data_IF_131773246321
#
_entry.id   IF_131773246321
#
_cell.length_a   1.000
_cell.length_b   1.000
_cell.length_c   1.000
_cell.angle_alpha   90.00
_cell.angle_beta   90.00
_cell.angle_gamma   90.00
#
_symmetry.space_group_name_H-M   'P 1'
#
loop_
_entity.id
_entity.type
_entity.pdbx_description
1 polymer ?
#
# COMPACT_ATOMS: atom_id res chain seq x y z
N UNK A 1 -31.84 -11.26 -12.04
CA UNK A 1 -32.34 -11.30 -13.16
C UNK A 1 -32.51 -9.89 -13.52
N UNK A 2 -32.20 -8.86 -14.68
CA UNK A 2 -32.39 -7.46 -14.94
C UNK A 2 -33.81 -7.57 -15.51
N UNK A 3 -34.77 -6.88 -15.65
CA UNK A 3 -36.16 -6.71 -16.12
C UNK A 3 -36.90 -7.97 -16.65
N UNK A 4 -36.85 -8.47 -15.62
CA UNK A 4 -37.50 -10.02 -15.67
C UNK A 4 -38.90 -9.70 -16.32
N UNK A 5 -39.84 -9.21 -15.90
CA UNK A 5 -41.13 -8.60 -17.04
C UNK A 5 -41.06 -8.48 -18.52
N UNK A 6 -40.42 -8.48 -19.13
CA UNK A 6 -39.93 -8.43 -20.98
C UNK A 6 -39.20 -10.14 -20.96
N UNK A 7 -39.44 -10.88 -20.35
CA UNK A 7 -39.18 -12.35 -20.65
C UNK A 7 -40.38 -13.20 -20.34
N UNK A 8 -41.76 -12.25 -19.80
CA UNK A 8 -43.24 -12.73 -19.51
C UNK A 8 -44.09 -12.31 -21.07
N UNK A 9 -44.48 -13.35 -21.27
CA UNK A 9 -45.60 -13.14 -22.09
C UNK A 9 -46.68 -12.67 -22.13
N UNK A 10 -47.37 -11.67 -23.27
CA UNK A 10 -48.65 -10.67 -22.65
C UNK A 10 -49.45 -11.28 -22.64
N UNK A 11 -50.12 -12.77 -22.55
CA UNK A 11 -51.46 -13.25 -21.96
C UNK A 11 -51.25 -13.63 -20.85
N UNK A 12 -49.77 -13.48 -20.34
CA UNK A 12 -49.88 -13.79 -18.42
C UNK A 12 -49.27 -12.62 -17.67
N UNK A 13 -49.44 -11.49 -18.62
CA UNK A 13 -48.80 -10.41 -17.87
C UNK A 13 -49.91 -9.84 -16.70
N UNK A 14 -51.00 -10.23 -16.92
CA UNK A 14 -52.06 -9.81 -15.57
C UNK A 14 -52.35 -10.87 -14.69
N UNK A 15 -51.48 -11.88 -14.72
CA UNK A 15 -51.87 -13.23 -13.55
C UNK A 15 -51.17 -12.92 -12.78
N UNK A 16 -51.77 -12.59 -11.23
CA UNK A 16 -51.10 -12.36 -10.34
C UNK A 16 -50.58 -13.47 -9.81
N UNK A 17 -50.44 -14.30 -9.58
CA UNK A 17 -49.88 -15.77 -8.93
C UNK A 17 -48.62 -16.13 -9.79
N UNK A 18 -48.69 -16.14 -11.15
CA UNK A 18 -47.51 -16.01 -11.66
C UNK A 18 -46.25 -15.57 -11.61
N UNK A 19 -47.22 -13.97 -11.80
CA UNK A 19 -45.70 -13.04 -11.61
C UNK A 19 -44.97 -13.12 -10.18
N UNK A 20 -46.37 -13.19 -9.41
CA UNK A 20 -45.36 -13.32 -7.82
C UNK A 20 -44.06 -14.67 -7.58
N UNK A 21 -44.72 -15.75 -8.44
CA UNK A 21 -43.60 -16.62 -7.97
C UNK A 21 -42.24 -16.05 -9.04
N UNK A 22 -42.65 -15.67 -10.30
CA UNK A 22 -41.29 -15.33 -11.17
C UNK A 22 -40.18 -14.24 -10.53
N UNK A 23 -40.92 -12.95 -9.49
CA UNK A 23 -40.44 -12.41 -8.74
C UNK A 23 -39.87 -13.13 -7.61
N UNK A 24 -39.94 -13.97 -6.97
CA UNK A 24 -39.78 -14.32 -5.32
C UNK A 24 -38.75 -15.44 -6.21
N UNK A 25 -38.71 -16.13 -7.33
CA UNK A 25 -37.56 -16.43 -7.67
C UNK A 25 -36.42 -15.91 -8.28
N UNK A 26 -36.84 -14.33 -8.87
CA UNK A 26 -35.86 -13.21 -9.17
C UNK A 26 -35.21 -12.88 -8.02
N UNK A 27 -36.02 -12.69 -7.24
CA UNK A 27 -35.00 -12.10 -5.99
C UNK A 27 -34.01 -13.11 -5.09
N UNK A 28 -34.72 -14.41 -4.95
CA UNK A 28 -33.94 -15.56 -4.24
C UNK A 28 -32.96 -15.95 -5.32
N UNK A 29 -32.22 -15.77 -6.75
CA UNK A 29 -31.01 -15.75 -6.94
C UNK A 29 -30.68 -14.51 -7.57
N UNK A 30 -31.25 -13.40 -7.45
CA UNK A 30 -30.33 -11.71 -7.70
C UNK A 30 -28.88 -11.84 -6.96
N UNK A 31 -27.57 -11.95 -7.38
CA UNK A 31 -26.74 -12.06 -7.32
C UNK A 31 -26.37 -10.22 -7.04
N UNK A 32 -26.84 -9.21 -7.63
CA UNK A 32 -26.61 -7.73 -8.05
C UNK A 32 -25.94 -7.14 -6.46
N UNK A 33 -26.43 -7.42 -5.36
CA UNK A 33 -26.08 -7.00 -4.12
C UNK A 33 -24.98 -7.88 -3.69
N UNK A 34 -24.75 -8.58 -4.17
CA UNK A 34 -23.31 -10.04 -3.96
C UNK A 34 -22.64 -9.01 -4.57
N UNK A 35 -22.55 -9.26 -5.49
CA UNK A 35 -22.03 -8.15 -6.65
C UNK A 35 -21.19 -6.84 -6.11
N UNK A 36 -22.22 -6.02 -6.09
CA UNK A 36 -21.65 -4.80 -5.51
C UNK A 36 -21.15 -4.48 -3.86
N UNK A 37 -21.55 -5.80 -3.54
CA UNK A 37 -20.71 -6.18 -2.02
C UNK A 37 -19.15 -6.15 -2.51
N UNK A 38 -19.03 -6.99 -3.11
CA UNK A 38 -17.78 -7.76 -3.60
C UNK A 38 -17.15 -6.79 -3.88
N UNK A 39 -17.64 -5.94 -4.77
CA UNK A 39 -16.94 -4.72 -6.36
C UNK A 39 -16.09 -3.95 -4.98
N UNK A 40 -17.06 -3.56 -4.11
CA UNK A 40 -16.91 -2.55 -2.96
C UNK A 40 -15.82 -2.95 -1.88
N UNK A 41 -15.77 -3.88 -1.80
CA UNK A 41 -15.53 -4.56 -0.25
C UNK A 41 -13.51 -5.06 -1.04
N UNK A 42 -13.53 -5.42 -2.29
CA UNK A 42 -12.47 -6.15 -2.84
C UNK A 42 -11.56 -5.37 -3.59
N UNK A 43 -12.86 -4.83 -5.01
CA UNK A 43 -12.34 -4.42 -6.24
C UNK A 43 -11.90 -2.78 -6.04
N UNK A 44 -12.98 -2.57 -5.65
CA UNK A 44 -12.51 -0.89 -5.53
C UNK A 44 -11.68 -0.40 -4.53
N UNK A 45 -10.49 0.11 -4.96
CA UNK A 45 -9.77 0.72 -3.98
C UNK A 45 -10.12 1.14 -2.86
N UNK A 46 -10.41 2.48 -2.96
CA UNK A 46 -11.09 3.30 -2.51
C UNK A 46 -12.00 3.14 -1.05
N UNK A 47 -12.80 1.65 -1.06
CA UNK A 47 -13.55 1.47 -0.29
C UNK A 47 -13.09 0.13 0.42
N UNK A 48 -12.01 -1.02 -0.44
CA UNK A 48 -11.77 -2.10 -0.35
C UNK A 48 -10.91 -1.80 1.69
N UNK A 49 -11.68 -3.20 2.16
CA UNK A 49 -10.88 -3.60 3.18
C UNK A 49 -10.31 -5.34 3.59
N UNK A 50 -9.68 -5.15 4.50
CA UNK A 50 -8.77 -6.34 4.85
C UNK A 50 -8.50 -7.41 3.92
N UNK A 51 -9.49 -8.27 3.36
CA UNK A 51 -8.69 -9.04 2.41
C UNK A 51 -8.88 -8.68 1.20
N UNK A 52 -9.50 -7.54 0.47
CA UNK A 52 -9.59 -6.98 -0.82
C UNK A 52 -8.30 -6.22 -0.96
N UNK A 53 -7.90 -5.58 0.10
CA UNK A 53 -6.49 -4.64 -0.42
C UNK A 53 -5.08 -5.75 -0.11
N UNK A 54 -5.40 -7.05 0.57
CA UNK A 54 -4.25 -7.81 0.14
C UNK A 54 -4.59 -8.48 -1.00
N UNK A 55 -5.07 -8.43 -1.81
CA UNK A 55 -5.46 -8.97 -3.10
C UNK A 55 -4.90 -7.97 -3.65
N UNK A 56 -4.90 -6.79 -3.81
CA UNK A 56 -4.38 -5.32 -4.41
C UNK A 56 -2.86 -5.41 -3.77
N UNK A 57 -2.62 -5.65 -3.13
CA UNK A 57 -1.30 -5.69 -2.48
C UNK A 57 -0.49 -6.69 -3.08
N UNK A 58 -0.45 -7.76 -3.61
CA UNK A 58 -0.06 -8.92 -4.11
C UNK A 58 -0.20 -8.61 -5.71
N UNK A 59 -1.06 -8.10 -5.99
CA UNK A 59 -0.77 -7.49 -7.53
C UNK A 59 0.32 -6.88 -8.02
N UNK A 60 0.33 -5.24 -6.97
CA UNK A 60 1.50 -4.19 -6.73
C UNK A 60 2.70 -4.78 -6.17
N UNK A 61 2.77 -5.89 -5.65
CA UNK A 61 4.10 -6.73 -5.05
C UNK A 61 4.35 -6.17 -3.42
N UNK A 62 3.47 -5.78 -2.50
CA UNK A 62 3.50 -5.62 -1.38
C UNK A 62 2.80 -6.05 -0.36
N UNK A 63 3.40 -6.19 0.89
CA UNK A 63 2.11 -7.03 1.88
C UNK A 63 2.18 -6.13 3.32
N UNK A 64 0.89 -6.46 3.80
CA UNK A 64 0.68 -5.48 5.13
C UNK A 64 1.26 -6.20 6.28
N UNK A 65 2.05 -6.99 6.23
CA UNK A 65 2.79 -7.45 7.35
C UNK A 65 3.97 -6.51 6.86
N UNK A 66 4.82 -5.61 7.71
CA UNK A 66 5.99 -5.48 7.82
C UNK A 66 6.90 -5.91 8.80
N UNK A 67 8.15 -6.67 8.66
CA UNK A 67 9.11 -7.11 9.87
C UNK A 67 10.05 -5.41 9.83
N UNK A 68 9.45 -5.55 11.72
CA UNK A 68 10.22 -4.05 11.85
C UNK A 68 11.24 -4.57 12.74
N UNK A 69 12.61 -3.80 12.69
CA UNK A 69 13.69 -4.35 13.60
C UNK A 69 13.06 -3.22 15.04
N UNK A 70 13.32 -4.33 15.79
CA UNK A 70 12.87 -3.70 17.32
C UNK A 70 13.82 -3.16 17.78
N UNK A 71 15.26 -3.59 17.39
CA UNK A 71 16.62 -3.53 18.95
C UNK A 71 17.47 -2.16 17.98
N UNK A 72 17.45 -1.31 18.45
CA UNK A 72 18.92 -0.38 18.50
C UNK A 72 20.08 -0.72 19.21
N UNK A 73 21.04 -1.21 18.18
CA UNK A 73 22.48 -1.29 19.20
C UNK A 73 23.46 -0.97 18.42
N UNK A 74 24.58 -0.34 19.10
CA UNK A 74 25.96 -0.14 18.53
C UNK A 74 26.69 -1.47 18.08
N UNK A 75 27.33 -1.33 16.84
CA UNK A 75 27.72 -2.36 15.88
C UNK A 75 28.71 -2.11 15.01
N UNK A 76 29.69 -2.79 14.61
CA UNK A 76 30.38 -2.46 13.03
C UNK A 76 30.24 -2.42 11.80
N UNK A 77 28.84 -3.17 11.92
CA UNK A 77 27.97 -2.63 10.77
C UNK A 77 27.94 -1.43 9.76
N UNK A 78 28.24 -1.25 9.00
CA UNK A 78 28.11 0.48 8.54
C UNK A 78 26.75 0.50 8.54
N UNK A 79 25.70 1.58 8.77
CA UNK A 79 24.64 2.10 8.87
C UNK A 79 24.64 2.99 7.18
N UNK A 80 24.13 1.79 6.02
CA UNK A 80 23.58 3.00 4.76
C UNK A 80 22.22 3.29 4.85
N UNK A 81 21.71 3.82 6.14
CA UNK A 81 20.10 3.71 6.44
C UNK A 81 19.87 4.66 7.73
N UNK A 82 18.33 4.93 7.66
CA UNK A 82 17.89 5.80 8.49
C UNK A 82 18.08 5.18 10.12
N UNK A 83 19.32 4.28 10.16
CA UNK A 83 18.51 3.76 11.60
C UNK A 83 20.16 4.11 12.53
N UNK A 84 20.87 5.01 11.60
CA UNK A 84 22.45 5.35 12.67
C UNK A 84 21.59 6.37 13.82
N UNK A 85 22.58 6.04 14.61
CA UNK A 85 22.52 6.61 16.30
C UNK A 85 23.59 7.09 16.85
N UNK A 86 23.27 8.02 17.66
CA UNK A 86 24.80 8.81 18.44
C UNK A 86 25.50 7.62 19.47
N UNK A 87 26.96 7.96 19.51
CA UNK A 87 27.79 7.06 20.42
C UNK A 87 26.92 7.41 21.65
N UNK A 88 27.19 6.23 22.35
CA UNK A 88 26.26 5.97 23.96
C UNK A 88 24.68 6.53 23.74
N UNK A 89 23.60 6.26 22.83
CA UNK A 89 22.41 6.17 22.66
C UNK A 89 21.98 4.82 22.35
N UNK A 90 22.56 3.54 22.26
CA UNK A 90 22.54 2.23 22.22
C UNK A 90 22.95 1.25 23.24
N UNK A 91 22.85 0.15 23.38
CA UNK A 91 23.67 -0.88 23.83
C UNK A 91 24.75 -1.58 23.14
N UNK A 92 25.60 -2.19 23.04
CA UNK A 92 26.37 -2.85 22.18
C UNK A 92 25.75 -3.83 21.71
N UNK A 93 26.16 -4.24 20.25
CA UNK A 93 25.39 -5.53 19.41
C UNK A 93 25.72 -7.03 20.70
N UNK A 94 24.45 -7.86 20.75
CA UNK A 94 23.95 -8.52 22.23
C UNK A 94 24.45 -10.07 20.98
N UNK A 95 24.44 -9.64 19.93
CA UNK A 95 24.88 -11.42 18.91
C UNK A 95 23.18 -12.03 18.30
N UNK A 96 22.11 -11.44 19.02
CA UNK A 96 20.79 -11.75 18.13
C UNK A 96 20.02 -10.00 18.16
N UNK A 97 19.70 -10.26 16.97
CA UNK A 97 18.48 -9.21 16.65
C UNK A 97 17.18 -9.67 17.12
N UNK A 98 16.07 -8.47 17.78
CA UNK A 98 14.66 -8.86 17.80
C UNK A 98 13.66 -8.25 16.65
N UNK A 99 12.97 -8.96 15.89
CA UNK A 99 12.30 -8.93 14.96
C UNK A 99 10.74 -8.70 15.09
N UNK A 100 10.19 -7.42 15.05
CA UNK A 100 8.84 -7.57 14.82
C UNK A 100 8.01 -7.49 13.79
N UNK A 101 6.74 -8.26 14.45
CA UNK A 101 5.86 -8.22 12.92
C UNK A 101 5.04 -6.64 13.50
N UNK A 102 4.56 -6.14 12.37
CA UNK A 102 3.55 -4.51 12.19
C UNK A 102 2.82 -5.19 11.39
N UNK A 103 1.46 -4.79 11.88
CA UNK A 103 0.39 -5.09 10.56
C UNK A 103 -0.26 -3.67 10.54
N UNK A 104 0.10 -3.36 9.48
CA UNK A 104 -0.65 -1.88 8.88
C UNK A 104 -2.02 -1.80 8.86
N UNK A 105 -3.20 -1.11 9.25
CA UNK A 105 -4.24 -0.41 9.17
C UNK A 105 -4.53 -0.64 7.77
N UNK A 106 -5.79 -0.64 7.30
CA UNK A 106 -6.31 -0.60 6.20
C UNK A 106 -5.83 1.10 5.40
N UNK A 107 -6.24 1.96 5.97
CA UNK A 107 -5.59 3.20 5.52
C UNK A 107 -4.33 3.06 4.68
N UNK A 108 -3.21 3.03 5.84
CA UNK A 108 -1.88 3.02 6.22
C UNK A 108 -1.37 1.97 4.50
N UNK A 109 -2.51 1.00 4.68
CA UNK A 109 -1.87 -0.08 3.28
C UNK A 109 -2.05 0.17 2.36
N UNK A 110 -3.24 1.22 2.52
CA UNK A 110 -3.63 1.77 1.02
C UNK A 110 -2.66 2.46 0.20
N UNK A 111 -2.39 3.79 1.04
CA UNK A 111 -1.40 4.84 1.02
C UNK A 111 -0.34 3.75 -0.08
N UNK A 112 0.50 2.78 0.77
CA UNK A 112 1.49 1.95 0.25
C UNK A 112 1.03 1.53 -0.99
N UNK A 113 -0.29 0.69 -1.10
CA UNK A 113 -0.45 0.40 -2.63
C UNK A 113 -0.76 1.50 -3.20
N UNK A 114 -1.01 2.75 -2.99
CA UNK A 114 -1.31 3.51 -4.29
C UNK A 114 0.09 3.84 -4.42
N UNK A 115 1.12 3.76 -3.74
CA UNK A 115 2.67 3.92 -3.88
C UNK A 115 3.34 3.63 -4.25
N UNK A 116 3.16 2.17 -4.04
CA UNK A 116 3.78 0.70 -5.07
C UNK A 116 3.63 1.24 -6.45
N UNK A 117 1.80 0.89 -6.35
CA UNK A 117 1.40 1.30 -8.13
C UNK A 117 2.36 2.32 -8.82
N UNK A 118 2.25 3.43 -8.57
CA UNK A 118 3.24 4.79 -9.12
C UNK A 118 4.47 4.17 -8.72
N UNK A 119 5.63 3.76 -8.31
CA UNK A 119 6.73 2.97 -7.86
C UNK A 119 6.63 2.51 -9.55
N UNK A 120 6.12 1.49 -9.39
CA UNK A 120 6.19 0.35 -10.88
C UNK A 120 6.03 0.56 -11.96
N UNK A 121 5.34 1.81 -12.14
CA UNK A 121 5.28 2.94 -13.46
C UNK A 121 6.15 4.27 -14.09
N UNK A 122 6.53 4.06 -12.67
CA UNK A 122 7.14 5.40 -12.91
C UNK A 122 8.30 5.41 -13.91
N UNK A 123 8.48 6.48 -14.57
CA UNK A 123 9.55 6.87 -15.18
C UNK A 123 11.01 7.16 -14.72
N UNK A 124 11.15 7.34 -13.30
CA UNK A 124 12.04 7.54 -12.07
C UNK A 124 12.36 8.89 -11.93
N UNK A 125 11.98 9.29 -13.11
CA UNK A 125 12.09 11.39 -12.74
C UNK A 125 12.18 11.49 -11.32
N UNK A 126 12.74 12.73 -11.17
CA UNK A 126 12.54 13.43 -10.09
C UNK A 126 11.56 14.11 -9.64
N UNK A 127 10.11 14.07 -10.33
CA UNK A 127 8.65 14.76 -10.23
C UNK A 127 8.26 13.57 -9.59
N UNK A 128 8.38 12.38 -10.67
CA UNK A 128 7.75 11.37 -10.52
C UNK A 128 7.91 10.51 -8.52
N UNK A 129 9.23 11.04 -8.68
CA UNK A 129 9.74 10.32 -7.48
C UNK A 129 9.19 10.79 -6.23
N UNK A 130 8.74 12.51 -6.54
CA UNK A 130 8.58 13.25 -5.37
C UNK A 130 6.84 13.20 -5.66
N UNK A 131 6.53 12.64 -6.61
CA UNK A 131 4.82 12.06 -6.27
C UNK A 131 4.81 11.12 -5.92
N UNK A 132 5.94 10.12 -5.60
CA UNK A 132 5.30 8.92 -4.90
C UNK A 132 5.66 9.10 -3.35
N UNK A 133 6.80 10.12 -3.12
CA UNK A 133 7.23 10.45 -1.69
C UNK A 133 5.90 11.64 -0.90
N UNK A 134 5.41 12.36 -1.91
CA UNK A 134 3.78 12.83 -1.17
C UNK A 134 2.97 11.95 -1.04
N UNK A 135 2.91 11.05 -1.80
CA UNK A 135 1.65 10.17 -1.62
C UNK A 135 1.91 8.88 -0.11
N UNK A 136 2.86 9.01 0.04
CA UNK A 136 3.43 7.73 1.45
C UNK A 136 3.42 8.75 2.52
N UNK A 137 4.17 10.04 2.64
CA UNK A 137 4.17 11.06 3.41
C UNK A 137 3.68 12.12 3.70
N UNK A 138 2.63 12.52 3.30
CA UNK A 138 1.78 13.63 3.29
C UNK A 138 1.24 14.13 4.56
N UNK A 139 1.88 14.80 4.87
CA UNK A 139 1.33 15.60 6.40
C UNK A 139 2.63 15.04 6.97
N UNK A 140 3.55 14.59 7.05
CA UNK A 140 4.38 14.19 7.97
C UNK A 140 5.82 14.97 7.98
N UNK A 141 6.01 15.68 6.53
CA UNK A 141 7.16 16.11 6.93
C UNK A 141 7.50 16.97 4.82
N UNK A 142 8.48 17.73 5.50
CA UNK A 142 9.07 17.79 3.73
C UNK A 142 9.78 16.20 3.09
N UNK A 143 9.78 16.08 2.09
CA UNK A 143 10.70 15.25 1.35
C UNK A 143 10.44 15.03 0.15
N UNK A 144 11.57 15.27 -0.56
CA UNK A 144 12.44 14.74 -1.62
C UNK A 144 13.59 14.38 -2.25
N UNK A 145 13.92 14.54 -3.48
CA UNK A 145 14.78 13.54 -4.19
C UNK A 145 15.55 14.85 -4.30
N UNK A 146 17.25 14.46 -4.29
CA UNK A 146 18.23 15.64 -4.59
C UNK A 146 19.10 14.57 -5.81
N UNK A 147 19.32 15.15 -6.87
CA UNK A 147 19.84 14.35 -8.09
C UNK A 147 21.58 15.19 -7.68
N UNK A 148 22.64 14.09 -7.96
CA UNK A 148 23.44 14.94 -7.53
C UNK A 148 24.43 14.60 -8.62
N UNK A 149 23.82 14.16 -9.43
CA UNK A 149 24.95 13.79 -10.77
C UNK A 149 26.05 12.47 -10.59
N UNK A 150 26.35 11.92 -11.47
CA UNK A 150 27.50 11.10 -11.43
C UNK A 150 26.91 9.85 -10.55
N UNK A 151 25.75 9.44 -11.24
CA UNK A 151 24.65 7.96 -10.92
C UNK A 151 24.73 8.26 -9.81
N UNK A 152 24.04 9.52 -8.79
CA UNK A 152 23.82 8.95 -7.67
C UNK A 152 22.76 9.87 -7.14
N UNK A 153 22.07 9.32 -6.47
CA UNK A 153 21.00 9.96 -5.85
C UNK A 153 20.64 10.25 -4.34
N UNK A 154 19.82 11.01 -3.95
CA UNK A 154 19.62 11.34 -2.20
C UNK A 154 17.80 11.08 -1.77
N UNK A 155 17.62 10.43 -0.88
CA UNK A 155 16.28 10.66 -0.54
C UNK A 155 16.35 11.61 0.97
N UNK A 156 15.89 12.77 0.46
CA UNK A 156 15.88 13.20 2.15
C UNK A 156 14.51 13.66 2.68
N UNK A 157 14.66 13.65 3.93
CA UNK A 157 13.55 13.86 4.65
C UNK A 157 13.40 14.49 5.65
N UNK A 158 12.74 15.40 5.72
CA UNK A 158 12.62 16.69 6.63
C UNK A 158 11.75 16.52 8.23
N UNK A 159 11.79 15.25 8.61
CA UNK A 159 11.28 14.67 9.38
C UNK A 159 12.11 13.63 9.92
N UNK A 160 12.06 12.96 11.12
CA UNK A 160 12.53 11.96 11.20
C UNK A 160 11.49 10.45 11.83
N UNK A 161 11.56 9.79 10.49
CA UNK A 161 10.82 8.67 10.35
C UNK A 161 10.29 7.99 11.47
N UNK A 162 9.04 7.24 11.94
CA UNK A 162 9.26 6.12 12.37
C UNK A 162 9.47 5.01 12.23
N UNK A 163 9.90 3.67 13.30
CA UNK A 163 10.75 2.59 12.81
C UNK A 163 9.37 2.07 11.66
N UNK A 164 8.11 2.02 11.47
CA UNK A 164 7.70 1.70 10.33
C UNK A 164 7.41 2.30 8.91
N UNK A 165 7.81 3.60 9.19
CA UNK A 165 8.08 4.45 7.92
C UNK A 165 9.37 3.90 7.52
N UNK A 166 10.31 3.57 8.77
CA UNK A 166 12.13 2.97 7.90
C UNK A 166 11.64 1.55 7.28
N UNK A 167 10.75 0.81 7.99
CA UNK A 167 10.66 -0.63 7.43
C UNK A 167 9.99 -0.33 5.75
N UNK A 168 9.34 0.37 5.44
CA UNK A 168 8.49 0.94 4.20
C UNK A 168 9.68 1.25 3.23
N UNK A 169 10.52 2.46 3.95
CA UNK A 169 11.43 2.72 3.05
C UNK A 169 12.49 1.70 2.34
N UNK A 170 12.38 0.90 3.36
CA UNK A 170 13.86 -0.39 3.04
C UNK A 170 13.49 -1.60 2.49
N UNK A 171 12.40 -2.40 3.22
CA UNK A 171 11.79 -3.49 3.27
C UNK A 171 10.53 -3.45 2.18
N UNK A 172 9.65 -2.44 1.29
CA UNK A 172 8.54 -2.54 0.87
C UNK A 172 9.33 -2.45 -0.71
N UNK A 173 10.08 -1.98 -1.18
CA UNK A 173 10.45 -1.72 -2.17
C UNK A 173 9.73 -1.10 -3.16
N UNK A 174 9.15 0.34 -1.94
CA UNK A 174 8.23 1.56 -2.81
C UNK A 174 8.65 2.36 -3.05
N UNK A 175 9.98 2.51 -2.69
CA UNK A 175 11.08 3.87 -3.54
C UNK A 175 12.04 3.53 -4.74
N UNK A 176 11.50 3.47 -5.63
CA UNK A 176 12.48 3.18 -6.95
C UNK A 176 13.87 3.62 -6.88
N UNK A 177 14.38 2.61 -7.22
CA UNK A 177 16.15 2.24 -7.17
C UNK A 177 16.88 2.66 -8.82
N UNK A 178 16.75 3.93 -9.93
CA UNK A 178 17.07 3.98 -10.72
C UNK A 178 18.30 2.72 -11.29
N UNK A 179 18.43 2.28 -12.27
CA UNK A 179 19.17 0.92 -12.78
C UNK A 179 20.88 1.92 -12.85
N UNK A 180 21.75 1.61 -12.53
CA UNK A 180 22.96 2.59 -12.21
C UNK A 180 23.63 3.40 -11.16
N UNK A 181 22.10 3.73 -10.97
CA UNK A 181 22.28 4.82 -9.51
C UNK A 181 22.40 4.97 -8.81
N UNK A 182 23.65 4.97 -7.83
CA UNK A 182 23.84 4.78 -6.06
C UNK A 182 22.57 5.49 -5.57
N UNK A 183 21.61 5.02 -4.31
CA UNK A 183 20.52 5.45 -3.78
C UNK A 183 20.89 5.98 -2.82
N UNK A 184 21.01 7.38 -1.98
CA UNK A 184 21.60 7.32 -0.51
C UNK A 184 20.04 7.80 0.39
N UNK A 185 19.98 7.50 1.43
CA UNK A 185 18.82 7.80 2.72
C UNK A 185 19.36 9.14 2.97
N UNK A 186 18.97 10.30 3.48
CA UNK A 186 19.75 11.38 4.32
C UNK A 186 18.13 12.02 5.50
N UNK A 187 18.35 11.96 6.36
CA UNK A 187 17.77 13.47 7.32
C UNK A 187 18.61 14.38 7.41
N UNK A 188 17.61 15.43 6.64
CA UNK A 188 17.98 16.73 7.48
C UNK A 188 17.57 17.17 9.07
N UNK A 189 19.02 17.61 9.50
CA UNK A 189 18.86 17.68 10.94
C UNK A 189 18.82 19.42 11.07
#
# INVERSE_FOLDING_TARGET
MQNVQKTVLSQYACSPTLNALIAAWNQAFDPATLIETWYQQIWNLETAQGYGLDVWGRIVGVQRILSITSDTFCGFEEAEDLTEDSFNSAPWYSGTVSSGNYRLSDDGFRQLIYAKAMANITDGSITSLNAILMTLFAGQGDAWVSDHGGMSMTYTFGFVPSAVQISIIQNSGVLPRPAGVRVTYAIKG
#
